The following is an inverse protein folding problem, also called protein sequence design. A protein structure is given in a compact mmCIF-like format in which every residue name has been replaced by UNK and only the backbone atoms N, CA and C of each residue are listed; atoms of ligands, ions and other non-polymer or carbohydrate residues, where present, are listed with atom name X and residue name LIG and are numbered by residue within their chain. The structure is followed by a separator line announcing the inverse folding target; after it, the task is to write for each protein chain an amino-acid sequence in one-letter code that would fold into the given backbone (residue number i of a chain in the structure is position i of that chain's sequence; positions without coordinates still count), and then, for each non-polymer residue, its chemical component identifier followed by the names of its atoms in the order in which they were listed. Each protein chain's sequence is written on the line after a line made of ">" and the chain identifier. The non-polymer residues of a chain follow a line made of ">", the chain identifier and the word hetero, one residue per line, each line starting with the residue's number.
data_IF_695140444803
#
_entry.id   IF_695140444803
#
_cell.length_a   1.000
_cell.length_b   1.000
_cell.length_c   1.000
_cell.angle_alpha   90.00
_cell.angle_beta   90.00
_cell.angle_gamma   90.00
#
_symmetry.space_group_name_H-M   'P 1'
#
loop_
_entity.id
_entity.type
_entity.pdbx_description
1 polymer ?
#
# COMPACT_ATOMS: atom_id res chain seq x y z
N UNK A 1 10.52 4.69 -15.66
CA UNK A 1 10.47 5.04 -13.40
C UNK A 1 9.07 5.90 -13.76
N UNK A 2 8.21 5.18 -13.26
CA UNK A 2 7.12 6.25 -12.72
C UNK A 2 7.74 6.99 -11.65
N UNK A 3 7.90 8.10 -11.51
CA UNK A 3 7.88 8.86 -10.29
C UNK A 3 6.78 8.79 -9.34
N UNK A 4 7.05 7.86 -8.25
CA UNK A 4 6.40 7.41 -6.42
C UNK A 4 5.24 8.29 -6.87
N UNK A 5 4.78 8.02 -7.19
CA UNK A 5 3.06 8.93 -6.34
C UNK A 5 3.06 8.93 -4.64
N UNK A 6 3.07 9.47 -4.27
CA UNK A 6 3.27 9.97 -2.65
C UNK A 6 2.23 10.48 -2.46
N UNK A 7 1.68 10.04 -1.59
CA UNK A 7 0.14 11.09 -0.73
C UNK A 7 0.90 11.63 0.73
N UNK A 8 0.72 12.83 1.12
CA UNK A 8 0.77 12.99 2.33
C UNK A 8 -0.29 12.95 3.25
N UNK A 9 -1.73 13.25 2.16
CA UNK A 9 -2.97 13.32 2.58
C UNK A 9 -4.02 12.81 2.12
N UNK A 10 -5.21 12.13 2.81
CA UNK A 10 -6.08 10.84 1.58
C UNK A 10 -7.32 11.53 1.46
N UNK A 11 -7.10 12.36 -0.03
CA UNK A 11 -8.19 12.82 -0.81
C UNK A 11 -8.54 11.54 -1.31
N UNK A 12 -10.02 11.72 -1.31
CA UNK A 12 -10.84 10.61 -1.89
C UNK A 12 -10.55 10.67 -3.48
N UNK A 13 -10.48 11.82 -3.84
CA UNK A 13 -10.73 12.22 -5.56
C UNK A 13 -9.22 11.73 -5.88
N UNK A 14 -7.73 12.10 -5.75
CA UNK A 14 -6.39 11.55 -5.70
C UNK A 14 -6.26 10.20 -5.43
N UNK A 15 -7.14 9.32 -4.51
CA UNK A 15 -6.87 8.12 -4.21
C UNK A 15 -7.82 7.56 -6.03
N UNK A 16 -8.92 7.81 -5.71
CA UNK A 16 -9.92 7.46 -6.97
C UNK A 16 -9.04 7.36 -9.01
N UNK A 17 -8.56 8.69 -8.78
CA UNK A 17 -7.76 8.96 -9.73
C UNK A 17 -6.43 8.10 -9.91
N UNK A 18 -5.85 8.29 -8.56
CA UNK A 18 -4.75 6.68 -8.81
C UNK A 18 -4.99 5.32 -9.33
N UNK A 19 -6.06 4.66 -8.17
CA UNK A 19 -7.10 3.69 -8.61
C UNK A 19 -7.38 3.04 -10.11
N UNK A 20 -8.06 4.20 -10.69
CA UNK A 20 -8.75 4.16 -11.84
C UNK A 20 -7.52 4.04 -12.82
N UNK A 21 -6.29 4.73 -12.65
CA UNK A 21 -5.06 4.61 -13.26
C UNK A 21 -4.51 3.60 -12.98
N UNK A 22 -5.30 2.75 -12.26
CA UNK A 22 -4.27 1.23 -11.85
C UNK A 22 -2.72 1.80 -11.25
N UNK A 23 -2.52 2.59 -10.62
CA UNK A 23 -1.18 3.27 -10.46
C UNK A 23 -1.07 3.12 -9.16
N UNK A 24 0.92 2.12 -9.07
CA UNK A 24 1.01 2.17 -6.92
C UNK A 24 0.94 3.84 -6.82
N UNK A 25 0.73 3.88 -5.61
CA UNK A 25 0.92 4.71 -4.63
C UNK A 25 1.86 4.59 -3.26
N UNK A 26 2.29 5.68 -2.67
CA UNK A 26 2.61 5.46 -1.33
C UNK A 26 1.85 6.24 -0.02
N UNK A 27 1.00 6.13 1.09
CA UNK A 27 0.76 6.77 1.58
C UNK A 27 2.20 6.90 3.03
N UNK A 28 2.29 8.29 2.99
CA UNK A 28 3.23 8.81 4.49
C UNK A 28 2.38 9.33 5.95
N UNK A 29 2.61 9.34 6.87
CA UNK A 29 2.17 10.01 8.14
C UNK A 29 1.31 9.32 8.25
N UNK A 30 0.65 7.82 8.11
CA UNK A 30 -0.92 7.55 7.97
C UNK A 30 -0.78 7.21 10.08
N UNK A 31 -2.12 8.05 10.45
CA UNK A 31 -2.40 8.21 11.72
C UNK A 31 -3.04 7.12 12.11
N UNK A 32 -4.29 6.82 11.20
CA UNK A 32 -4.89 5.80 11.68
C UNK A 32 -5.32 4.34 10.18
N UNK A 33 -4.16 3.48 10.70
CA UNK A 33 -4.27 2.17 9.33
C UNK A 33 -5.71 1.69 9.32
N UNK A 34 -6.52 1.46 10.08
CA UNK A 34 -7.23 0.73 10.06
C UNK A 34 -8.36 1.52 8.83
N UNK A 35 -8.73 2.68 9.44
CA UNK A 35 -9.56 3.41 8.53
C UNK A 35 -8.88 3.68 7.19
N UNK A 36 -7.65 4.40 7.10
CA UNK A 36 -6.99 4.52 5.74
C UNK A 36 -7.05 2.85 5.11
N UNK A 37 -6.63 1.81 5.31
CA UNK A 37 -6.66 0.26 4.73
C UNK A 37 -8.20 0.00 4.34
N UNK A 38 -9.15 0.42 4.84
CA UNK A 38 -10.58 0.04 5.10
C UNK A 38 -10.85 0.88 3.71
N UNK A 39 -10.32 2.29 3.49
CA UNK A 39 -11.07 3.35 2.62
C UNK A 39 -10.47 3.02 0.96
N UNK A 40 -8.94 2.98 0.90
CA UNK A 40 -8.29 1.96 -0.15
C UNK A 40 -8.94 1.01 -0.46
N UNK A 41 -8.84 -0.23 0.54
CA UNK A 41 -10.38 -1.77 0.13
C UNK A 41 -11.17 -1.07 -0.33
N UNK A 42 -12.15 -0.46 -0.13
CA UNK A 42 -13.65 -0.42 -0.41
C UNK A 42 -13.36 0.45 -1.61
N UNK A 43 -12.12 1.44 -2.39
CA UNK A 43 -12.33 2.28 -3.31
C UNK A 43 -11.43 1.45 -4.44
N UNK A 44 -10.80 0.19 -4.23
CA UNK A 44 -10.44 -0.73 -5.09
C UNK A 44 -11.40 -1.46 -5.71
N UNK A 45 -12.55 -2.30 -4.42
CA UNK A 45 -13.58 -2.90 -4.57
C UNK A 45 -14.52 -2.17 -5.53
N UNK A 46 -14.85 -1.25 -5.07
CA UNK A 46 -15.63 -0.08 -5.98
C UNK A 46 -15.19 -0.62 -7.48
N UNK A 47 -13.85 -0.33 -8.05
CA UNK A 47 -13.21 -0.51 -9.46
C UNK A 47 -13.06 -1.61 -9.86
N UNK A 48 -13.79 -2.78 -9.21
CA UNK A 48 -13.90 -4.05 -9.91
C UNK A 48 -12.48 -4.78 -9.86
N UNK A 49 -11.47 -4.38 -8.44
CA UNK A 49 -10.41 -5.30 -8.79
C UNK A 49 -10.63 -5.60 -7.32
N UNK A 50 -9.48 -6.59 -7.17
CA UNK A 50 -8.77 -7.43 -5.56
C UNK A 50 -7.49 -6.74 -4.95
N UNK A 51 -7.87 -6.72 -4.06
CA UNK A 51 -6.90 -6.26 -3.33
C UNK A 51 -6.64 -7.68 -2.09
N UNK A 52 -5.05 -7.19 -1.69
CA UNK A 52 -4.63 -8.18 0.04
C UNK A 52 -3.57 -7.23 0.68
N UNK A 53 -4.27 -7.25 1.92
CA UNK A 53 -3.78 -6.77 2.66
C UNK A 53 -2.42 -7.22 3.64
N UNK A 54 -1.56 -6.65 3.77
CA UNK A 54 -0.28 -7.34 4.23
C UNK A 54 0.11 -6.22 5.56
N UNK A 55 0.56 -7.04 6.86
CA UNK A 55 1.32 -5.77 7.61
C UNK A 55 2.60 -6.71 8.00
N UNK A 56 3.14 -5.28 7.67
CA UNK A 56 5.07 -5.66 7.65
C UNK A 56 5.01 -5.82 9.53
N UNK A 57 6.12 -6.57 9.26
CA UNK A 57 6.22 -7.00 10.83
C UNK A 57 7.51 -6.03 11.23
N UNK A 58 8.58 -6.28 12.55
CA UNK A 58 9.48 -4.88 12.94
C UNK A 58 10.68 -5.03 12.12
N UNK A 59 11.40 -5.67 11.95
CA UNK A 59 11.86 -6.25 11.36
C UNK A 59 12.26 -5.62 9.76
N UNK A 60 10.83 -5.76 9.06
CA UNK A 60 11.00 -5.07 7.90
C UNK A 60 10.64 -3.43 7.86
N UNK A 61 9.96 -3.45 8.73
CA UNK A 61 9.77 -1.98 9.17
C UNK A 61 10.48 -1.29 9.40
N UNK A 62 11.84 -1.89 10.17
CA UNK A 62 12.81 -1.53 10.19
C UNK A 62 13.85 -1.04 9.30
N UNK A 63 13.74 -2.33 8.49
CA UNK A 63 14.49 -2.33 7.18
C UNK A 63 14.39 -0.81 6.01
N UNK A 64 12.77 -0.55 6.11
CA UNK A 64 12.17 0.43 5.28
C UNK A 64 12.37 1.72 5.99
N UNK A 65 12.74 1.88 7.24
CA UNK A 65 12.76 3.24 7.77
C UNK A 65 14.08 3.86 7.28
N UNK A 66 14.92 3.40 6.84
CA UNK A 66 16.53 3.23 6.57
C UNK A 66 16.51 3.56 4.82
N UNK A 67 15.27 3.51 4.39
CA UNK A 67 15.35 4.10 2.93
C UNK A 67 14.53 5.70 2.84
N UNK A 68 15.72 6.47 2.19
CA UNK A 68 15.05 7.68 2.40
C UNK A 68 13.92 8.53 1.51
N UNK A 69 13.46 7.07 0.30
CA UNK A 69 12.58 7.76 -0.65
C UNK A 69 11.76 6.78 -0.36
N UNK A 70 10.07 6.91 -0.29
CA UNK A 70 9.07 6.42 -0.70
C UNK A 70 8.77 5.33 -2.07
N UNK A 71 9.68 6.32 -3.17
CA UNK A 71 9.64 5.64 -4.36
C UNK A 71 10.35 4.30 -4.09
N UNK A 72 10.90 4.15 -3.47
CA UNK A 72 11.90 2.95 -3.26
C UNK A 72 11.32 1.77 -2.36
N UNK A 73 9.69 2.27 -2.36
CA UNK A 73 9.36 1.18 -0.94
C UNK A 73 8.33 0.27 -2.14
N UNK A 74 8.46 0.67 -3.64
CA UNK A 74 7.14 0.02 -4.23
C UNK A 74 7.79 -1.07 -4.94
N UNK A 75 9.37 -1.24 -4.98
CA UNK A 75 10.11 -2.54 -5.46
C UNK A 75 10.34 -3.35 -4.50
N UNK A 76 9.82 -3.06 -2.87
CA UNK A 76 10.19 -4.17 -1.69
C UNK A 76 8.95 -4.49 -1.51
N UNK A 77 7.60 -3.84 -1.40
CA UNK A 77 6.48 -4.51 -0.68
C UNK A 77 6.04 -5.61 -1.20
N UNK A 78 6.47 -6.39 -2.43
CA UNK A 78 6.54 -7.77 -3.02
C UNK A 78 7.00 -9.14 -2.56
N UNK A 79 8.64 -8.48 -1.46
CA UNK A 79 9.37 -9.51 -1.17
C UNK A 79 9.75 -9.44 0.64
N UNK A 80 8.26 -8.43 1.41
CA UNK A 80 8.82 -8.38 2.34
C UNK A 80 7.71 -10.12 3.27
N UNK A 81 8.65 -10.69 3.90
CA UNK A 81 8.05 -11.51 4.43
C UNK A 81 6.86 -10.93 5.55
N UNK A 82 5.70 -11.18 5.35
CA UNK A 82 4.72 -10.14 5.99
C UNK A 82 3.75 -11.56 6.11
N UNK A 83 3.48 -11.53 8.36
CA UNK A 83 2.12 -12.51 8.66
C UNK A 83 1.09 -12.30 8.14
N UNK A 84 0.70 -13.17 6.75
CA UNK A 84 -0.63 -13.33 6.61
C UNK A 84 -1.61 -14.38 7.71
N UNK A 85 -2.75 -13.40 7.83
CA UNK A 85 -4.29 -14.61 7.97
C UNK A 85 -4.64 -14.54 6.53
N UNK A 86 -4.32 -15.65 5.81
CA UNK A 86 -5.26 -15.72 4.68
C UNK A 86 -6.34 -15.47 4.01
N UNK A 87 -6.77 -14.26 3.29
CA UNK A 87 -8.38 -14.84 2.82
C UNK A 87 -7.88 -14.44 1.61
N UNK A 88 -7.77 -15.77 0.80
CA UNK A 88 -7.97 -16.48 -0.29
C UNK A 88 -7.99 -15.88 -1.87
N UNK A 89 -7.08 -14.78 -1.89
CA UNK A 89 -6.83 -14.24 -3.29
C UNK A 89 -5.55 -14.60 -3.60
N UNK A 90 -5.30 -15.65 -4.10
CA UNK A 90 -3.74 -15.81 -4.34
C UNK A 90 -2.77 -15.19 -5.74
N UNK A 91 -3.42 -13.96 -6.04
CA UNK A 91 -3.38 -13.50 -7.30
C UNK A 91 -4.17 -11.79 -6.95
N UNK A 92 -4.19 -11.18 -6.19
CA UNK A 92 -4.76 -10.15 -6.42
C UNK A 92 -3.85 -8.58 -7.11
N UNK A 93 -5.04 -8.07 -7.99
CA UNK A 93 -4.90 -7.23 -9.05
C UNK A 93 -4.17 -5.64 -7.68
N UNK A 94 -4.50 -5.70 -6.83
CA UNK A 94 -3.39 -5.23 -5.87
C UNK A 94 -2.94 -5.72 -4.03
N UNK A 95 -1.54 -5.36 -3.90
CA UNK A 95 -0.89 -5.22 -2.74
C UNK A 95 -0.82 -3.92 -1.45
N UNK A 96 -1.59 -4.31 -0.27
CA UNK A 96 -1.49 -3.07 0.50
C UNK A 96 -0.75 -3.31 1.69
N UNK A 97 0.87 -3.15 1.64
CA UNK A 97 1.65 -3.04 2.99
C UNK A 97 1.41 -2.11 3.82
N UNK A 98 0.94 -2.16 5.20
CA UNK A 98 1.02 -1.37 5.85
C UNK A 98 2.57 -1.72 6.64
N UNK A 99 3.39 -0.15 7.05
CA UNK A 99 4.63 -0.26 7.90
C UNK A 99 4.00 0.59 9.30
N UNK A 100 3.70 -0.12 10.43
CA UNK A 100 3.38 1.19 11.35
C UNK A 100 4.26 1.62 12.07
N UNK A 101 5.40 1.15 11.77
CA UNK A 101 6.98 1.91 12.53
C UNK A 101 7.32 3.31 11.71
N UNK A 102 6.88 2.87 10.36
CA UNK A 102 7.19 4.16 9.42
C UNK A 102 5.90 5.06 9.07
N UNK A 103 4.63 5.06 9.71
CA UNK A 103 3.34 5.78 9.54
C UNK A 103 3.38 5.45 7.78
N UNK A 104 3.39 3.97 7.28
CA UNK A 104 3.43 4.15 5.96
C UNK A 104 2.80 3.30 5.59
N UNK A 105 1.93 3.33 4.43
CA UNK A 105 0.98 2.58 3.27
C UNK A 105 1.48 2.19 1.97
N UNK A 106 2.44 1.27 1.49
CA UNK A 106 2.43 1.31 0.16
C UNK A 106 0.91 0.24 -0.68
N UNK A 107 1.11 1.12 -1.79
CA UNK A 107 -0.31 0.54 -2.46
C UNK A 107 0.42 0.08 -3.66
N UNK A 108 0.40 -1.39 -3.95
CA UNK A 108 1.81 -1.96 -5.01
C UNK A 108 0.34 -2.24 -6.13
N UNK A 109 0.05 -1.90 -7.62
CA UNK A 109 -0.43 -2.43 -8.56
C UNK A 109 0.21 -3.84 -9.27
N UNK A 110 -0.27 -4.71 -9.10
CA UNK A 110 0.77 -5.93 -9.67
C UNK A 110 0.65 -6.15 -11.23
N UNK A 111 -0.71 -6.21 -12.08
CA UNK A 111 -1.29 -6.62 -13.37
C UNK A 111 -0.27 -5.70 -14.46
#
# INVERSE_FOLDING_TARGET
>A
MSKGNVLHHISDHELRALIDKRESFTITRVTNFKQTVKKIEQIIEENGATCRIYTAGRAATMAISLIPSPALLFGLASAVAITAHNIATRNPDYEIAKFPLSDTIVVNYNK
#
